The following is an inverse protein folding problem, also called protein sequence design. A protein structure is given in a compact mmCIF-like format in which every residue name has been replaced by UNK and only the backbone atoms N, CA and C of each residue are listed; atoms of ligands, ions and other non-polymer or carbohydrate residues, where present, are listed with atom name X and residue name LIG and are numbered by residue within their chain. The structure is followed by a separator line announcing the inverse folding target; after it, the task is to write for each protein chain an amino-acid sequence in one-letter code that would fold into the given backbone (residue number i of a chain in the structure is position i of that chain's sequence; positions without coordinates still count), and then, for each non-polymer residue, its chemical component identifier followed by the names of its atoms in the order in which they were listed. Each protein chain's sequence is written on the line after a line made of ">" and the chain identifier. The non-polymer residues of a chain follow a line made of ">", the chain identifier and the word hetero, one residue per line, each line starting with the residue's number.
data_IF_478028125861
#
_entry.id   IF_478028125861
#
_cell.length_a   1.000
_cell.length_b   1.000
_cell.length_c   1.000
_cell.angle_alpha   90.00
_cell.angle_beta   90.00
_cell.angle_gamma   90.00
#
_symmetry.space_group_name_H-M   'P 1'
#
loop_
_entity.id
_entity.type
_entity.pdbx_description
1 polymer ?
#
# COMPACT_ATOMS: atom_id res chain seq x y z
N UNK A 1 2.48 -12.76 13.68
CA UNK A 1 1.95 -12.18 14.73
C UNK A 1 2.06 -10.41 14.07
N UNK A 2 0.37 -10.02 14.23
CA UNK A 2 0.74 -8.29 13.65
C UNK A 2 1.04 -7.43 14.43
N UNK A 3 2.39 -6.68 14.43
CA UNK A 3 2.84 -5.45 14.67
C UNK A 3 1.92 -4.10 14.51
N UNK A 4 1.75 -2.99 15.66
CA UNK A 4 1.10 -2.31 15.53
C UNK A 4 1.60 -1.17 15.92
N UNK A 5 1.55 0.00 15.72
CA UNK A 5 1.91 1.64 15.98
C UNK A 5 0.37 2.18 15.97
N UNK A 6 -0.03 2.53 17.00
CA UNK A 6 -1.40 3.72 16.83
C UNK A 6 -1.42 5.09 16.03
N UNK A 7 -1.87 5.28 15.72
CA UNK A 7 -1.72 6.93 15.03
C UNK A 7 -1.00 8.24 15.82
N UNK A 8 -0.16 8.55 15.41
CA UNK A 8 0.43 9.21 16.22
C UNK A 8 0.96 10.69 15.24
N UNK A 9 1.21 11.49 16.23
CA UNK A 9 2.17 12.93 15.51
C UNK A 9 3.53 12.66 16.26
N UNK A 10 3.86 11.91 17.17
CA UNK A 10 5.09 12.05 17.16
C UNK A 10 6.39 11.28 16.43
N UNK A 11 7.00 12.06 15.57
CA UNK A 11 7.75 10.91 14.52
C UNK A 11 8.61 10.29 15.21
N UNK A 12 9.02 10.63 16.92
CA UNK A 12 9.84 9.67 17.05
C UNK A 12 9.70 8.62 17.73
N UNK A 13 8.29 8.21 18.02
CA UNK A 13 7.24 7.13 17.87
C UNK A 13 7.18 6.58 16.75
N UNK A 14 7.26 6.96 16.04
CA UNK A 14 7.12 6.34 14.50
C UNK A 14 8.71 5.58 14.22
N UNK A 15 9.65 6.45 14.34
CA UNK A 15 10.88 5.88 13.43
C UNK A 15 11.39 4.97 14.75
N UNK A 16 10.66 4.66 16.30
CA UNK A 16 11.11 3.54 16.79
C UNK A 16 10.52 2.58 16.41
N UNK A 17 9.38 2.55 16.04
CA UNK A 17 8.37 1.84 15.77
C UNK A 17 9.01 1.00 14.24
N UNK A 18 9.36 1.84 13.54
CA UNK A 18 9.70 1.03 12.10
C UNK A 18 11.51 0.45 12.30
N UNK A 19 12.27 0.83 13.34
CA UNK A 19 13.55 0.50 13.94
C UNK A 19 13.44 -0.68 14.13
N UNK A 20 12.64 -1.05 15.19
CA UNK A 20 11.79 -2.10 15.76
C UNK A 20 11.55 -3.53 14.63
N UNK A 21 10.80 -2.96 13.62
CA UNK A 21 10.17 -3.89 12.49
C UNK A 21 11.64 -5.18 12.02
N UNK A 22 11.39 -6.62 12.62
CA UNK A 22 12.35 -7.05 12.16
C UNK A 22 11.25 -8.02 10.88
N UNK A 23 12.19 -8.61 9.76
CA UNK A 23 11.09 -9.61 8.82
C UNK A 23 11.82 -10.34 9.00
N UNK A 24 10.27 -11.10 9.77
CA UNK A 24 9.98 -12.83 10.41
C UNK A 24 9.32 -13.82 9.72
N UNK A 25 9.94 -14.46 8.23
CA UNK A 25 9.21 -15.54 7.84
C UNK A 25 9.87 -15.69 6.49
N UNK A 26 9.27 -15.66 5.11
CA UNK A 26 9.51 -15.93 3.90
C UNK A 26 9.58 -16.95 3.20
N UNK A 27 9.04 -18.20 3.30
CA UNK A 27 9.03 -19.65 2.96
C UNK A 27 7.17 -19.47 2.54
N UNK A 28 6.20 -18.65 1.98
CA UNK A 28 5.20 -18.87 1.71
C UNK A 28 5.25 -17.47 0.72
N UNK A 29 4.98 -17.69 -0.77
CA UNK A 29 4.48 -16.18 -1.65
C UNK A 29 2.83 -15.78 -1.15
N UNK A 30 2.33 -16.37 -0.53
CA UNK A 30 1.45 -15.13 0.15
C UNK A 30 1.45 -14.78 1.60
N UNK A 31 1.28 -13.48 1.70
CA UNK A 31 1.12 -12.75 2.78
C UNK A 31 0.12 -12.50 3.97
N UNK A 32 0.14 -12.05 4.92
CA UNK A 32 -1.25 -11.78 5.80
C UNK A 32 -1.42 -10.73 5.68
N UNK A 33 -1.92 -9.76 4.50
CA UNK A 33 -2.54 -8.68 4.17
C UNK A 33 -3.58 -8.23 5.03
N UNK A 34 -4.54 -9.51 5.14
CA UNK A 34 -6.21 -9.05 5.72
C UNK A 34 -5.54 -9.33 7.48
N UNK A 35 -5.08 -9.49 8.26
CA UNK A 35 -4.39 -9.48 9.76
C UNK A 35 -4.12 -7.99 9.50
N UNK A 36 -3.21 -7.89 8.50
CA UNK A 36 -2.42 -6.52 9.01
C UNK A 36 -3.90 -5.21 8.44
N UNK A 37 -4.81 -5.05 7.70
CA UNK A 37 -6.00 -4.62 7.02
C UNK A 37 -7.18 -4.39 8.48
N UNK A 38 -7.25 -5.76 8.97
CA UNK A 38 -7.86 -5.97 9.84
C UNK A 38 -7.73 -4.95 11.08
N UNK A 39 -6.28 -5.07 11.36
CA UNK A 39 -5.77 -4.36 12.82
C UNK A 39 -5.45 -2.90 12.45
N UNK A 40 -5.45 -2.57 11.18
CA UNK A 40 -5.52 -0.90 11.04
C UNK A 40 -6.78 -0.28 11.37
N UNK A 41 -7.73 -1.30 10.36
CA UNK A 41 -9.13 -0.50 10.77
C UNK A 41 -9.60 -0.61 12.61
N UNK A 42 -9.77 -1.66 12.68
CA UNK A 42 -9.81 -1.70 14.28
C UNK A 42 -9.40 -1.30 15.53
N UNK A 43 -7.77 -1.03 15.22
CA UNK A 43 -7.00 -0.24 16.21
C UNK A 43 -6.00 0.63 15.85
N UNK A 44 -6.13 1.11 15.10
CA UNK A 44 -5.46 2.32 14.23
C UNK A 44 -6.04 3.30 15.25
N UNK A 45 -6.84 3.33 15.86
CA UNK A 45 -6.90 4.72 16.86
C UNK A 45 -7.48 5.92 16.45
N UNK A 46 -8.50 5.63 15.20
CA UNK A 46 -9.20 6.90 14.91
C UNK A 46 -10.35 7.61 15.31
N UNK A 47 -9.53 8.84 15.41
CA UNK A 47 -10.66 10.07 15.82
C UNK A 47 -12.18 9.84 15.45
N UNK A 48 -13.18 10.16 15.79
CA UNK A 48 -14.38 10.68 15.35
C UNK A 48 -14.47 11.47 14.40
N UNK A 49 -14.81 11.15 13.20
CA UNK A 49 -15.16 12.52 12.32
C UNK A 49 -13.90 12.84 11.49
N UNK A 50 -12.76 12.03 11.94
CA UNK A 50 -11.66 12.12 10.97
C UNK A 50 -11.47 11.47 9.62
N UNK A 51 -10.52 11.95 8.48
CA UNK A 51 -10.82 11.10 7.38
C UNK A 51 -9.54 10.18 7.54
N UNK A 52 -10.34 8.90 7.16
CA UNK A 52 -9.36 7.51 7.70
C UNK A 52 -8.74 7.32 6.31
N UNK A 53 -7.45 7.37 6.20
CA UNK A 53 -6.89 6.58 5.29
C UNK A 53 -6.08 5.17 5.39
N UNK A 54 -6.40 4.40 5.07
CA UNK A 54 -5.04 3.47 4.75
C UNK A 54 -4.05 2.81 3.63
N UNK A 55 -3.04 2.86 3.20
CA UNK A 55 -2.14 2.63 2.49
C UNK A 55 -1.21 1.42 2.62
N UNK A 56 -2.28 0.36 2.22
CA UNK A 56 -1.56 -1.15 2.05
C UNK A 56 0.37 -1.18 1.18
N UNK A 57 1.17 -1.40 1.87
CA UNK A 57 2.39 -1.57 1.08
C UNK A 57 2.60 -2.96 1.06
N UNK A 58 3.27 -3.69 -0.19
CA UNK A 58 3.16 -4.93 -0.16
C UNK A 58 3.89 -5.31 -1.11
N UNK A 59 4.78 -6.71 -1.67
CA UNK A 59 5.18 -7.30 -2.92
C UNK A 59 4.75 -8.61 -3.15
N UNK A 60 3.69 -9.04 -2.31
CA UNK A 60 3.19 -10.60 -2.40
C UNK A 60 1.75 -10.69 -2.25
N UNK A 61 1.02 -11.31 -2.85
CA UNK A 61 -0.40 -11.25 -2.62
C UNK A 61 -0.78 -12.26 -1.27
N UNK A 62 -2.51 -11.55 -0.76
CA UNK A 62 -2.74 -12.27 0.29
C UNK A 62 -3.42 -13.60 -0.07
N UNK A 63 -3.25 -14.53 1.14
CA UNK A 63 -3.81 -16.00 0.92
C UNK A 63 -5.48 -16.03 0.72
N UNK A 64 -5.29 -17.15 -0.42
CA UNK A 64 -6.60 -16.84 -1.51
C UNK A 64 -7.55 -17.12 -0.57
N UNK A 65 -7.41 -17.83 0.86
CA UNK A 65 -8.61 -17.84 1.98
C UNK A 65 -9.44 -16.82 2.81
N UNK A 66 -8.37 -15.64 2.81
CA UNK A 66 -8.51 -14.13 2.88
C UNK A 66 -8.95 -13.19 2.43
N UNK A 67 -9.21 -13.57 0.79
CA UNK A 67 -9.62 -12.50 -0.07
C UNK A 67 -10.77 -12.23 0.24
N UNK A 68 -11.63 -12.88 -0.28
CA UNK A 68 -13.08 -12.89 0.66
C UNK A 68 -13.21 -12.22 1.75
N UNK A 69 -13.05 -12.48 2.98
CA UNK A 69 -12.93 -11.62 4.57
C UNK A 69 -12.62 -10.20 3.83
N UNK A 70 -11.08 -10.12 3.13
CA UNK A 70 -10.41 -8.73 3.21
C UNK A 70 -11.38 -8.02 2.24
N UNK A 71 -11.92 -8.16 1.10
CA UNK A 71 -12.68 -6.99 0.36
C UNK A 71 -14.09 -7.25 1.31
N UNK A 72 -14.48 -8.18 1.90
CA UNK A 72 -15.68 -7.56 2.90
C UNK A 72 -15.35 -6.47 3.70
N UNK A 73 -14.16 -6.44 4.33
CA UNK A 73 -14.10 -5.42 5.89
C UNK A 73 -13.61 -4.13 4.61
N UNK A 74 -13.24 -4.41 3.52
CA UNK A 74 -12.22 -3.53 2.66
C UNK A 74 -13.79 -2.08 2.48
N UNK A 75 -14.48 -3.15 1.97
CA UNK A 75 -15.98 -2.41 1.74
C UNK A 75 -16.44 -1.85 2.52
N UNK A 76 -16.54 -2.49 3.89
CA UNK A 76 -17.73 -2.18 4.90
C UNK A 76 -16.62 -0.74 5.67
N UNK A 77 -15.05 -0.67 5.28
CA UNK A 77 -14.50 0.35 5.72
C UNK A 77 -14.32 1.91 5.43
N UNK A 78 -14.87 1.68 3.83
CA UNK A 78 -15.07 2.54 2.80
C UNK A 78 -16.59 3.14 3.01
N UNK A 79 -17.36 2.09 2.81
CA UNK A 79 -19.31 2.90 3.62
C UNK A 79 -19.41 3.47 4.82
N UNK A 80 -17.83 4.00 5.80
CA UNK A 80 -17.77 4.13 6.99
C UNK A 80 -16.65 5.67 6.57
N UNK A 81 -16.83 5.98 5.84
CA UNK A 81 -15.99 6.98 4.99
C UNK A 81 -14.42 6.75 5.04
N UNK A 82 -14.75 5.78 5.14
CA UNK A 82 -12.64 5.13 5.12
C UNK A 82 -12.15 5.49 3.65
N UNK A 83 -10.92 4.98 3.09
CA UNK A 83 -10.62 4.85 2.24
C UNK A 83 -9.15 3.94 2.37
N UNK A 84 -9.13 2.77 1.15
CA UNK A 84 -7.95 1.91 1.14
C UNK A 84 -7.21 1.60 0.14
N UNK A 85 -6.10 2.37 0.48
CA UNK A 85 -5.16 2.05 -0.95
C UNK A 85 -4.03 1.44 -1.33
N UNK A 86 -3.22 1.36 -2.59
CA UNK A 86 -2.22 -0.17 -2.49
C UNK A 86 -1.05 0.37 -3.18
N UNK A 87 0.09 0.24 -2.71
CA UNK A 87 1.12 0.25 -3.25
C UNK A 87 1.89 -0.84 -3.56
N UNK A 88 2.20 -1.32 -4.63
CA UNK A 88 2.80 -2.82 -5.11
C UNK A 88 4.27 -2.44 -4.77
N UNK A 89 5.01 -2.91 -4.02
CA UNK A 89 6.26 -2.63 -4.29
C UNK A 89 7.43 -3.91 -4.38
N UNK A 90 6.92 -4.84 -4.95
CA UNK A 90 7.60 -6.51 -5.96
C UNK A 90 8.48 -5.65 -6.63
N UNK A 91 9.51 -6.75 -6.79
CA UNK A 91 10.59 -6.35 -7.59
C UNK A 91 9.80 -6.77 -9.40
N UNK A 92 8.94 -7.39 -9.51
CA UNK A 92 8.03 -7.20 -10.73
C UNK A 92 7.40 -6.19 -11.07
N UNK A 93 7.69 -4.75 -10.22
CA UNK A 93 7.14 -3.33 -10.31
C UNK A 93 8.29 -2.61 -10.66
N UNK A 94 9.37 -2.90 -10.19
CA UNK A 94 10.56 -2.16 -10.90
C UNK A 94 11.87 -3.07 -11.91
N UNK A 95 11.73 -2.43 -13.29
CA UNK A 95 12.59 -3.76 -13.88
C UNK A 95 13.64 -3.08 -13.90
N UNK A 96 14.42 -1.73 -13.11
CA UNK A 96 15.75 -1.46 -13.13
C UNK A 96 16.21 -2.58 -12.18
N UNK A 97 15.76 -2.32 -10.75
CA UNK A 97 15.96 -3.73 -9.70
C UNK A 97 16.26 -5.33 -10.05
N UNK A 98 15.25 -5.32 -11.19
CA UNK A 98 15.25 -6.79 -11.45
C UNK A 98 16.42 -6.99 -12.25
N UNK A 99 16.48 -6.00 -13.53
CA UNK A 99 17.87 -6.38 -14.17
C UNK A 99 19.42 -6.29 -13.46
N UNK A 100 18.88 -5.25 -12.35
CA UNK A 100 20.91 -5.49 -11.26
C UNK A 100 20.61 -6.28 -10.96
N UNK A 101 19.31 -7.28 -10.22
CA UNK A 101 19.86 -8.53 -9.68
C UNK A 101 20.04 -9.59 -10.80
N UNK A 102 19.44 -9.69 -11.62
CA UNK A 102 19.75 -10.80 -12.74
C UNK A 102 20.71 -10.99 -13.52
N UNK A 103 21.00 -9.81 -13.65
CA UNK A 103 22.55 -9.36 -14.31
C UNK A 103 22.22 -9.70 -15.75
N UNK A 104 21.03 -9.20 -16.21
CA UNK A 104 20.42 -8.87 -17.59
C UNK A 104 19.22 -8.24 -17.64
N UNK A 105 19.14 -8.10 -19.02
CA UNK A 105 17.77 -7.06 -19.42
C UNK A 105 16.30 -7.71 -19.23
N UNK A 106 15.80 -7.86 -18.70
CA UNK A 106 13.82 -7.90 -18.45
C UNK A 106 13.20 -7.17 -19.70
N UNK A 107 11.92 -8.22 -20.35
CA UNK A 107 11.24 -7.37 -20.83
C UNK A 107 10.46 -7.21 -20.33
N UNK A 108 10.25 -5.18 -20.42
CA UNK A 108 9.77 -3.99 -19.55
C UNK A 108 8.58 -4.37 -19.42
N UNK A 109 7.93 -4.66 -20.39
CA UNK A 109 6.37 -4.45 -20.88
C UNK A 109 5.93 -5.96 -20.17
N UNK A 110 6.60 -6.61 -19.21
CA UNK A 110 6.00 -7.70 -18.67
C UNK A 110 5.62 -7.17 -16.93
N UNK A 111 6.33 -6.16 -16.58
CA UNK A 111 7.18 -5.66 -15.43
C UNK A 111 6.95 -4.15 -15.21
N UNK A 112 5.93 -3.55 -16.31
CA UNK A 112 5.64 -2.18 -15.87
C UNK A 112 4.63 -2.09 -15.83
N UNK A 113 4.57 -1.24 -13.99
CA UNK A 113 3.29 -0.03 -14.58
C UNK A 113 2.36 -0.46 -13.99
N UNK A 114 1.81 -1.74 -13.24
CA UNK A 114 0.70 -2.47 -13.09
C UNK A 114 0.24 -3.32 -12.15
N UNK A 115 0.00 -3.00 -10.62
CA UNK A 115 -0.13 -3.37 -9.51
C UNK A 115 -0.55 -4.73 -9.65
N UNK A 116 -0.12 -5.88 -8.87
CA UNK A 116 -0.99 -6.94 -8.97
C UNK A 116 -2.69 -6.89 -8.58
N UNK A 117 -2.99 -8.44 -9.51
CA UNK A 117 -4.25 -7.85 -9.73
C UNK A 117 -5.36 -7.99 -8.06
N UNK A 118 -4.66 -8.29 -7.45
CA UNK A 118 -5.50 -8.40 -6.03
C UNK A 118 -5.17 -7.55 -5.22
N UNK A 119 -4.37 -6.71 -5.35
CA UNK A 119 -3.77 -4.87 -5.03
C UNK A 119 -5.00 -3.98 -5.77
N UNK A 120 -5.51 -4.08 -6.85
CA UNK A 120 -6.15 -3.54 -7.44
C UNK A 120 -7.76 -3.96 -7.12
N UNK A 121 -7.84 -5.33 -6.81
CA UNK A 121 -9.68 -5.69 -6.21
C UNK A 121 -9.59 -4.93 -4.90
N UNK A 122 -8.66 -5.10 -3.85
CA UNK A 122 -8.08 -4.58 -2.57
C UNK A 122 -8.80 -3.09 -2.60
N UNK A 123 -8.16 -2.61 -3.63
CA UNK A 123 -7.97 -0.98 -3.70
C UNK A 123 -9.65 -0.40 -3.95
N UNK A 124 -9.82 -1.27 -4.98
CA UNK A 124 -11.40 -0.81 -5.59
C UNK A 124 -12.13 -0.80 -4.34
N UNK A 125 -12.38 -2.24 -3.37
CA UNK A 125 -12.95 -2.80 -2.66
C UNK A 125 -13.05 -1.41 -1.21
N UNK A 126 -12.14 -0.78 -1.44
CA UNK A 126 -11.57 -0.05 -0.45
C UNK A 126 -12.28 1.74 -0.91
N UNK A 127 -12.45 2.12 -1.89
CA UNK A 127 -12.61 3.19 -2.60
C UNK A 127 -11.43 3.76 -3.12
N UNK A 128 -10.30 3.13 -2.96
CA UNK A 128 -9.30 3.57 -3.22
C UNK A 128 -8.32 3.36 -4.48
N UNK A 129 -7.32 3.63 -4.77
CA UNK A 129 -6.99 3.13 -5.85
C UNK A 129 -4.95 2.08 -5.69
N UNK A 130 -5.17 1.46 -6.81
CA UNK A 130 -3.77 0.73 -6.68
C UNK A 130 -2.52 1.65 -7.20
N UNK A 131 -1.87 1.37 -6.84
CA UNK A 131 -0.37 1.85 -7.87
C UNK A 131 0.92 0.88 -7.51
N UNK A 132 1.91 0.96 -8.61
CA UNK A 132 3.39 0.43 -8.50
C UNK A 132 4.44 1.12 -8.11
N UNK A 133 5.38 0.75 -6.88
CA UNK A 133 6.04 1.56 -7.01
C UNK A 133 7.53 1.59 -7.90
N UNK A 134 8.08 3.06 -8.83
CA UNK A 134 8.62 2.99 -10.03
C UNK A 134 9.54 4.26 -9.85
N UNK A 135 10.70 3.64 -9.09
CA UNK A 135 11.77 4.63 -8.51
C UNK A 135 11.93 5.74 -7.86
N UNK A 136 12.92 6.37 -7.18
CA UNK A 136 12.78 7.20 -5.69
C UNK A 136 12.38 8.66 -5.81
N UNK A 137 12.29 9.60 -6.90
CA UNK A 137 11.76 10.57 -7.47
C UNK A 137 10.14 10.41 -7.68
N UNK A 138 9.59 9.36 -7.66
CA UNK A 138 7.78 8.47 -7.51
C UNK A 138 6.81 8.67 -6.97
N UNK A 139 7.80 8.30 -5.88
CA UNK A 139 7.08 7.67 -4.34
C UNK A 139 6.21 8.92 -3.12
N UNK A 140 6.72 10.07 -3.56
CA UNK A 140 5.83 11.00 -2.88
C UNK A 140 4.73 11.63 -3.58
N UNK A 141 5.02 11.51 -5.03
CA UNK A 141 3.63 11.61 -5.88
C UNK A 141 3.12 11.08 -5.73
N UNK A 142 3.07 9.53 -5.71
CA UNK A 142 2.33 8.24 -5.24
C UNK A 142 1.48 8.04 -4.40
N UNK A 143 2.45 8.33 -2.81
CA UNK A 143 1.40 8.55 -2.07
C UNK A 143 0.74 9.72 -2.24
N UNK A 144 0.80 11.07 -2.45
CA UNK A 144 -0.14 11.62 -2.21
C UNK A 144 -1.31 11.54 -2.90
N UNK A 145 -1.13 10.77 -4.30
CA UNK A 145 -1.90 10.35 -5.03
C UNK A 145 -3.18 9.12 -4.38
N UNK A 146 -2.43 8.06 -3.38
CA UNK A 146 -3.20 7.36 -2.51
C UNK A 146 -3.84 8.07 -1.69
N UNK A 147 -3.27 9.04 -1.00
CA UNK A 147 -3.84 9.84 0.65
C UNK A 147 -5.30 10.56 0.49
N UNK A 148 -5.35 11.17 -1.24
CA UNK A 148 -5.97 12.17 -1.81
C UNK A 148 -7.35 11.48 -2.23
N UNK A 149 -7.18 10.27 -3.53
CA UNK A 149 -7.72 9.70 -4.49
C UNK A 149 -7.42 10.09 -5.97
N UNK A 150 -8.15 9.27 -6.50
CA UNK A 150 -7.62 9.62 -8.15
C UNK A 150 -8.28 11.54 -8.90
N UNK A 151 -8.94 11.63 -8.40
CA UNK A 151 -9.00 12.76 -9.00
C UNK A 151 -8.54 14.51 -8.35
N UNK A 152 -8.13 14.54 -7.26
CA UNK A 152 -7.14 15.29 -6.41
C UNK A 152 -6.02 15.08 -6.42
N UNK A 153 -4.98 14.41 -7.16
CA UNK A 153 -4.16 14.01 -7.66
C UNK A 153 -3.15 14.92 -8.81
N UNK A 154 -4.36 14.92 -9.76
CA UNK A 154 -3.80 15.66 -10.82
C UNK A 154 -3.52 17.05 -10.52
N UNK A 155 -4.72 17.76 -10.04
CA UNK A 155 -4.24 19.34 -10.17
C UNK A 155 -3.16 19.34 -8.65
N UNK A 156 -2.95 18.67 -7.63
CA UNK A 156 -1.57 18.50 -6.88
C UNK A 156 -0.09 18.26 -7.68
N UNK A 157 -0.21 17.27 -8.46
CA UNK A 157 1.20 17.26 -9.22
C UNK A 157 1.54 18.52 -9.78
N UNK A 158 0.59 19.21 -10.02
CA UNK A 158 0.97 20.44 -11.23
C UNK A 158 2.01 21.38 -10.13
N UNK A 159 1.02 21.57 -8.48
CA UNK A 159 1.87 22.14 -7.63
C UNK A 159 3.21 21.74 -7.13
N UNK A 160 3.54 20.48 -7.24
CA UNK A 160 4.69 19.62 -6.62
C UNK A 160 5.69 19.60 -8.09
N UNK A 161 5.49 19.68 -9.20
CA UNK A 161 6.29 19.99 -10.12
C UNK A 161 7.26 21.35 -10.37
N UNK A 162 6.51 22.74 -9.72
CA UNK A 162 6.87 23.81 -9.19
C UNK A 162 7.91 23.92 -8.22
N UNK A 163 8.27 23.53 -7.54
CA UNK A 163 9.38 23.04 -6.28
C UNK A 163 10.56 21.74 -6.61
#
# INVERSE_FOLDING_TARGET
>A
MTRLQTLTFSLGKLMRFLGELTAVGGGSHQEAVYDGVKVAIKKGGWRLGAKKVIIVLGDAPPHKKAISPLLAINKAFARDGGQISALDVSRDANPELLEAMLGRPVNRAFYSGKPMLDFQLLAEAGGGIAATMDGDTKVTRQLMSLIMGGQFAREMALLLEGL
#
